data_IF_718185994519
#
_entry.id   IF_718185994519
#
_cell.length_a   1.000
_cell.length_b   1.000
_cell.length_c   1.000
_cell.angle_alpha   90.00
_cell.angle_beta   90.00
_cell.angle_gamma   90.00
#
_symmetry.space_group_name_H-M   'P 1'
#
loop_
_entity.id
_entity.type
_entity.pdbx_description
1 polymer ?
#
# COMPACT_ATOMS: atom_id res chain seq x y z
N UNK A 1 33.49 -3.30 63.61
CA UNK A 1 32.14 -4.07 63.23
C UNK A 1 30.97 -3.27 62.75
N UNK A 2 31.42 -2.56 61.40
CA UNK A 2 29.87 -1.85 60.71
C UNK A 2 30.20 -2.59 59.41
N UNK A 3 29.09 -3.11 59.29
CA UNK A 3 28.88 -3.37 58.10
C UNK A 3 27.36 -2.52 57.55
N UNK A 4 27.65 -2.17 56.54
CA UNK A 4 26.45 -1.04 55.55
C UNK A 4 26.50 -2.17 54.58
N UNK A 5 25.22 -1.98 54.42
CA UNK A 5 24.00 -2.92 53.53
C UNK A 5 23.80 -2.03 52.10
N UNK A 6 24.12 -1.78 51.67
CA UNK A 6 23.81 -0.67 49.96
C UNK A 6 22.29 -1.45 49.93
N UNK A 7 20.90 -0.85 50.03
CA UNK A 7 19.54 -1.24 49.39
C UNK A 7 19.89 -1.14 47.79
N UNK A 8 19.91 -1.37 46.82
CA UNK A 8 19.54 -1.93 45.77
C UNK A 8 18.30 -0.86 45.18
N UNK A 9 18.18 0.06 44.87
CA UNK A 9 16.56 0.63 44.43
C UNK A 9 16.57 0.54 43.10
N UNK A 10 16.02 -0.50 42.72
CA UNK A 10 15.71 -1.21 41.69
C UNK A 10 14.14 0.13 40.93
N UNK A 11 14.64 0.66 40.07
CA UNK A 11 13.67 1.43 39.36
C UNK A 11 13.27 0.48 38.12
N UNK A 12 12.18 0.10 38.46
CA UNK A 12 11.24 -0.27 37.42
C UNK A 12 10.93 0.54 36.53
N UNK A 13 11.17 1.09 35.22
CA UNK A 13 11.06 1.88 34.19
C UNK A 13 10.09 1.52 33.70
N UNK A 14 8.57 1.44 34.04
CA UNK A 14 7.18 1.44 33.40
C UNK A 14 7.33 2.04 32.46
N UNK A 15 8.33 1.43 31.62
CA UNK A 15 7.85 2.08 29.89
C UNK A 15 5.92 2.08 29.31
N UNK A 16 5.73 3.02 29.44
CA UNK A 16 4.29 3.36 29.27
C UNK A 16 4.10 3.39 27.68
N UNK A 17 3.50 2.21 27.05
CA UNK A 17 2.99 2.07 25.56
C UNK A 17 2.02 2.99 25.39
N UNK A 18 2.46 3.86 24.37
CA UNK A 18 1.18 4.55 23.77
C UNK A 18 0.27 3.63 23.11
N UNK A 19 -1.44 3.94 23.36
CA UNK A 19 -1.87 2.97 22.84
C UNK A 19 -1.95 2.61 21.54
N UNK A 20 -1.96 1.76 20.89
CA UNK A 20 -2.37 1.63 19.60
C UNK A 20 -3.95 2.13 19.26
N UNK A 21 -4.31 2.72 17.78
CA UNK A 21 -5.50 2.52 17.11
C UNK A 21 -6.68 1.42 17.94
N UNK A 22 -6.60 -0.10 17.98
CA UNK A 22 -6.96 -1.14 18.46
C UNK A 22 -7.04 -1.22 19.26
N UNK A 23 -6.49 -0.54 20.06
CA UNK A 23 -6.53 -0.77 21.64
C UNK A 23 -7.30 0.74 22.06
N UNK A 24 -7.65 1.74 21.64
CA UNK A 24 -8.25 2.37 21.59
C UNK A 24 -9.86 2.10 21.30
N UNK A 25 -9.94 1.40 20.36
CA UNK A 25 -11.14 0.60 19.64
C UNK A 25 -11.52 -0.93 20.54
N UNK A 26 -10.66 -1.62 21.07
CA UNK A 26 -10.87 -2.05 22.31
C UNK A 26 -12.15 -1.59 23.45
N UNK A 27 -11.28 -0.81 24.37
CA UNK A 27 -11.50 0.14 24.96
C UNK A 27 -12.87 0.74 24.58
N UNK A 28 -13.26 1.24 23.41
CA UNK A 28 -14.27 1.84 23.22
C UNK A 28 -15.81 0.51 23.16
N UNK A 29 -15.07 -0.15 23.04
CA UNK A 29 -16.04 -1.67 22.57
C UNK A 29 -15.86 -1.87 24.30
N UNK A 30 -15.42 -1.97 24.68
CA UNK A 30 -15.31 -2.52 26.09
C UNK A 30 -16.18 -1.94 27.18
N UNK A 31 -16.36 -0.60 26.75
CA UNK A 31 -16.94 0.94 27.25
C UNK A 31 -18.74 0.74 27.20
N UNK A 32 -19.20 0.43 26.21
CA UNK A 32 -19.72 0.00 25.37
C UNK A 32 -20.45 -1.04 26.28
N UNK A 33 -19.81 -2.30 25.85
CA UNK A 33 -20.79 -3.27 26.52
C UNK A 33 -20.52 -3.33 28.03
N UNK A 34 -20.13 -3.27 28.99
CA UNK A 34 -20.18 -2.28 29.64
C UNK A 34 -21.76 -1.61 30.56
N UNK A 35 -22.07 -0.85 29.96
CA UNK A 35 -23.18 0.00 30.15
C UNK A 35 -24.67 -0.72 29.31
N UNK A 36 -23.92 -1.44 28.10
CA UNK A 36 -24.85 -2.57 27.60
C UNK A 36 -25.42 -3.58 28.60
N UNK A 37 -24.74 -3.88 29.25
CA UNK A 37 -24.74 -5.34 30.05
C UNK A 37 -24.54 -6.89 28.96
N UNK A 38 -23.74 -6.11 28.20
CA UNK A 38 -23.77 -7.26 26.70
C UNK A 38 -22.44 -7.79 26.55
N UNK A 39 -21.49 -8.93 26.21
CA UNK A 39 -20.79 -9.29 26.08
C UNK A 39 -20.39 -7.95 24.92
N UNK A 40 -18.91 -8.07 24.77
CA UNK A 40 -18.34 -7.14 23.63
C UNK A 40 -18.37 -7.79 22.67
N UNK A 41 -18.05 -7.56 21.21
CA UNK A 41 -18.13 -7.91 20.34
C UNK A 41 -16.70 -8.70 19.69
N UNK A 42 -16.93 -9.76 19.14
CA UNK A 42 -15.98 -10.52 18.35
C UNK A 42 -15.27 -9.80 17.12
N UNK A 43 -14.18 -9.55 16.98
CA UNK A 43 -13.36 -9.03 15.80
C UNK A 43 -13.22 -9.81 14.71
N UNK A 44 -13.55 -9.34 13.35
CA UNK A 44 -12.83 -10.53 12.18
C UNK A 44 -11.58 -10.19 11.74
N UNK A 45 -10.95 -11.87 12.36
CA UNK A 45 -9.77 -11.48 11.91
C UNK A 45 -8.71 -10.78 10.48
N UNK A 46 -8.38 -10.38 10.39
CA UNK A 46 -7.74 -10.16 8.80
C UNK A 46 -7.12 -11.39 8.28
N UNK A 47 -7.90 -11.41 6.67
CA UNK A 47 -6.55 -12.31 5.70
C UNK A 47 -5.90 -11.59 5.36
N UNK A 48 -5.24 -12.43 4.38
CA UNK A 48 -3.86 -11.76 3.61
C UNK A 48 -4.77 -11.55 2.36
N UNK A 49 -4.12 -9.78 1.68
CA UNK A 49 -4.29 -9.77 0.27
C UNK A 49 -4.04 -10.46 -0.77
N UNK A 50 -4.99 -10.96 -1.79
CA UNK A 50 -3.98 -12.27 -3.17
C UNK A 50 -2.58 -11.30 -3.58
N UNK A 51 -1.81 -12.01 -3.79
CA UNK A 51 -0.74 -11.24 -4.19
C UNK A 51 -1.07 -11.06 -5.76
N UNK A 52 -0.36 -10.47 -6.47
CA UNK A 52 -0.65 -9.81 -7.66
C UNK A 52 0.27 -10.60 -8.58
N UNK A 53 0.41 -11.30 -9.78
CA UNK A 53 1.00 -11.97 -10.30
C UNK A 53 0.87 -11.52 -11.58
N UNK A 54 2.08 -11.14 -12.62
CA UNK A 54 2.17 -11.31 -13.57
C UNK A 54 3.33 -11.85 -14.11
N UNK A 55 3.39 -12.26 -15.32
CA UNK A 55 4.13 -13.50 -16.30
C UNK A 55 5.11 -13.23 -16.61
N UNK A 56 6.45 -13.19 -16.46
CA UNK A 56 7.71 -12.88 -17.48
C UNK A 56 7.24 -13.10 -19.04
N UNK A 57 7.09 -11.69 -19.96
CA UNK A 57 7.14 -12.10 -21.44
C UNK A 57 8.65 -13.05 -21.91
N UNK A 58 8.03 -13.99 -22.71
CA UNK A 58 9.22 -14.29 -23.21
C UNK A 58 9.74 -14.10 -24.29
N UNK A 59 11.65 -13.87 -24.66
CA UNK A 59 12.24 -13.79 -25.60
C UNK A 59 11.77 -13.91 -26.76
N UNK A 60 11.17 -13.03 -28.03
CA UNK A 60 10.37 -13.28 -29.00
C UNK A 60 11.75 -12.76 -29.99
N UNK A 61 12.82 -11.59 -29.45
CA UNK A 61 13.65 -12.07 -30.76
C UNK A 61 15.22 -11.87 -29.84
N UNK A 62 15.78 -12.56 -30.70
CA UNK A 62 17.50 -13.03 -30.69
C UNK A 62 18.50 -12.20 -31.64
N UNK A 63 19.31 -11.56 -31.49
CA UNK A 63 20.28 -11.08 -32.49
C UNK A 63 21.63 -12.23 -32.43
N UNK A 64 21.94 -12.69 -33.62
CA UNK A 64 22.88 -13.62 -33.66
C UNK A 64 24.06 -13.21 -33.18
N UNK A 65 24.82 -13.68 -32.96
CA UNK A 65 26.67 -13.33 -32.64
C UNK A 65 27.10 -12.62 -33.63
N UNK A 66 27.37 -12.81 -34.80
CA UNK A 66 27.65 -12.05 -36.34
C UNK A 66 27.04 -10.44 -36.05
N UNK A 67 25.51 -10.17 -35.94
CA UNK A 67 24.87 -9.23 -35.98
C UNK A 67 25.71 -8.53 -34.66
N UNK A 68 25.25 -8.94 -33.55
CA UNK A 68 25.94 -8.27 -32.12
C UNK A 68 27.47 -7.50 -32.34
N UNK A 69 28.14 -8.25 -33.40
CA UNK A 69 29.35 -7.69 -33.48
C UNK A 69 29.63 -6.66 -34.40
N UNK A 70 29.00 -6.75 -35.35
CA UNK A 70 28.58 -5.82 -36.11
C UNK A 70 28.03 -4.45 -35.95
N UNK A 71 27.53 -4.51 -34.55
CA UNK A 71 26.85 -3.58 -33.55
C UNK A 71 28.47 -2.93 -32.26
N UNK A 72 29.19 -3.68 -33.02
CA UNK A 72 30.53 -3.02 -31.64
C UNK A 72 30.99 -1.57 -31.36
N UNK A 73 30.39 -0.59 -32.35
CA UNK A 73 30.49 0.44 -32.23
C UNK A 73 29.03 1.51 -31.39
N UNK A 74 27.95 0.71 -31.33
CA UNK A 74 27.32 1.08 -30.66
C UNK A 74 26.97 0.33 -29.43
N UNK A 75 27.01 1.65 -27.65
CA UNK A 75 26.32 0.97 -27.07
C UNK A 75 25.29 -0.10 -26.47
N UNK A 76 24.35 -0.28 -27.33
CA UNK A 76 23.66 -1.70 -27.54
C UNK A 76 24.13 -3.00 -27.73
N UNK A 77 25.50 -2.77 -28.46
CA UNK A 77 26.05 -4.32 -28.55
C UNK A 77 26.59 -5.25 -27.02
N UNK A 78 27.02 -3.70 -26.60
CA UNK A 78 27.70 -4.27 -24.71
C UNK A 78 26.74 -4.11 -24.19
N UNK A 79 24.84 -3.51 -24.12
CA UNK A 79 24.07 -3.71 -23.13
C UNK A 79 23.72 -5.08 -23.66
N UNK A 80 23.32 -5.16 -24.54
CA UNK A 80 23.18 -7.14 -24.77
C UNK A 80 23.54 -8.31 -24.70
N UNK A 81 25.45 -7.99 -24.54
CA UNK A 81 26.63 -8.66 -24.04
C UNK A 81 26.38 -8.62 -22.60
N UNK A 82 25.80 -7.82 -21.74
CA UNK A 82 25.58 -7.82 -20.51
C UNK A 82 24.42 -8.53 -19.55
N UNK A 83 23.30 -8.43 -20.68
CA UNK A 83 21.97 -9.33 -20.33
C UNK A 83 22.02 -10.91 -20.62
N UNK A 84 23.07 -11.22 -21.48
CA UNK A 84 23.28 -12.65 -22.03
C UNK A 84 24.16 -13.39 -21.49
N UNK A 85 24.78 -12.59 -20.55
CA UNK A 85 26.18 -13.16 -19.40
C UNK A 85 25.19 -14.07 -18.58
N UNK A 86 26.07 -14.88 -18.07
CA UNK A 86 25.94 -15.82 -16.73
C UNK A 86 24.63 -14.81 -15.87
N UNK A 87 25.64 -13.33 -15.04
CA UNK A 87 24.81 -12.71 -14.37
C UNK A 87 23.48 -11.98 -14.78
N UNK A 88 23.67 -11.70 -15.91
CA UNK A 88 22.51 -11.20 -17.05
C UNK A 88 21.29 -11.85 -16.86
N UNK A 89 21.29 -13.21 -17.06
CA UNK A 89 20.49 -14.26 -16.64
C UNK A 89 19.86 -14.40 -15.51
N UNK A 90 20.38 -13.83 -14.54
CA UNK A 90 19.86 -14.30 -13.10
C UNK A 90 19.92 -12.66 -12.76
N UNK A 91 19.73 -11.41 -13.25
CA UNK A 91 19.01 -10.30 -13.10
C UNK A 91 17.86 -10.53 -12.27
N UNK A 92 17.52 -9.66 -11.16
CA UNK A 92 16.17 -9.42 -10.48
C UNK A 92 15.34 -8.59 -11.44
N UNK A 93 14.41 -8.76 -11.13
CA UNK A 93 13.16 -8.40 -11.82
C UNK A 93 13.33 -6.99 -12.99
N UNK A 94 13.80 -6.01 -11.97
CA UNK A 94 13.34 -4.63 -11.94
C UNK A 94 14.99 -4.57 -13.13
N UNK A 95 16.07 -5.31 -13.07
CA UNK A 95 17.05 -5.36 -14.17
C UNK A 95 16.62 -5.83 -15.43
N UNK A 96 15.98 -6.32 -15.00
CA UNK A 96 15.38 -7.34 -16.32
C UNK A 96 14.60 -6.04 -17.54
N UNK A 97 13.55 -5.65 -16.53
CA UNK A 97 12.71 -4.58 -17.29
C UNK A 97 13.38 -3.06 -17.61
N UNK A 98 14.26 -2.43 -17.20
CA UNK A 98 15.63 -1.72 -17.37
C UNK A 98 16.31 -1.84 -18.41
N UNK A 99 16.45 -3.24 -18.88
CA UNK A 99 17.03 -3.67 -19.99
C UNK A 99 16.52 -3.37 -21.24
N UNK A 100 14.52 -3.67 -21.14
CA UNK A 100 14.37 -3.60 -22.06
C UNK A 100 13.82 -2.24 -22.27
N UNK A 101 13.82 -1.17 -21.24
CA UNK A 101 13.81 -0.03 -21.86
C UNK A 101 15.22 1.02 -22.45
N UNK A 102 16.30 0.08 -21.69
CA UNK A 102 18.01 0.76 -22.47
C UNK A 102 17.96 0.34 -24.01
N UNK A 103 17.39 -1.27 -24.35
CA UNK A 103 17.52 -1.75 -25.69
C UNK A 103 16.77 -0.70 -26.78
N UNK A 104 15.23 -0.38 -26.11
CA UNK A 104 15.10 0.38 -26.62
C UNK A 104 15.59 2.12 -27.27
N UNK A 105 16.02 2.60 -26.07
CA UNK A 105 15.99 3.97 -26.56
C UNK A 105 17.77 3.58 -27.12
N UNK A 106 18.22 2.95 -27.42
CA UNK A 106 19.85 2.34 -27.70
C UNK A 106 19.74 1.99 -29.24
N UNK A 107 18.64 1.21 -29.56
CA UNK A 107 18.47 0.15 -30.99
C UNK A 107 18.02 1.98 -31.73
N UNK A 108 17.58 2.75 -31.12
CA UNK A 108 17.27 3.85 -31.99
C UNK A 108 18.42 4.77 -32.06
N UNK A 109 19.04 5.11 -31.40
CA UNK A 109 20.41 5.65 -31.40
C UNK A 109 21.31 4.69 -32.68
N UNK A 110 21.46 3.77 -32.67
CA UNK A 110 22.48 2.86 -33.30
C UNK A 110 21.90 2.02 -34.42
N UNK A 111 20.38 2.37 -34.66
CA UNK A 111 20.05 2.52 -36.18
C UNK A 111 20.02 4.06 -36.83
N UNK A 112 20.61 5.34 -36.22
CA UNK A 112 20.65 6.72 -36.67
C UNK A 112 21.79 6.82 -36.57
N UNK A 113 23.36 6.09 -36.26
CA UNK A 113 24.37 6.06 -35.86
C UNK A 113 24.89 5.76 -37.60
N UNK A 114 25.65 6.91 -38.30
CA UNK A 114 26.56 6.76 -39.64
C UNK A 114 27.27 5.36 -39.79
N UNK A 115 28.02 5.20 -38.41
CA UNK A 115 28.28 3.66 -38.90
C UNK A 115 27.82 2.64 -39.39
N UNK A 116 26.49 2.63 -38.85
CA UNK A 116 24.89 1.83 -38.96
C UNK A 116 25.26 1.74 -40.32
N UNK A 117 25.69 0.95 -41.26
CA UNK A 117 25.49 1.18 -42.77
C UNK A 117 24.40 -0.05 -43.06
N UNK A 118 24.10 -1.43 -42.65
CA UNK A 118 23.66 -2.52 -42.97
C UNK A 118 22.29 -2.49 -42.98
N UNK A 119 22.03 -2.37 -43.93
CA UNK A 119 20.26 -1.73 -43.91
C UNK A 119 19.49 -3.48 -43.20
N UNK A 120 19.73 -4.64 -43.22
CA UNK A 120 19.20 -5.59 -42.62
C UNK A 120 19.45 -5.45 -41.12
N UNK A 121 20.41 -5.27 -40.51
CA UNK A 121 20.81 -4.88 -39.44
C UNK A 121 19.60 -3.84 -38.86
N UNK A 122 19.67 -2.77 -39.51
CA UNK A 122 18.37 -1.40 -39.10
C UNK A 122 17.25 -2.14 -39.12
N UNK A 123 16.40 -2.86 -39.97
CA UNK A 123 15.37 -3.41 -39.89
C UNK A 123 15.26 -4.67 -39.12
N UNK A 124 16.17 -5.32 -38.50
CA UNK A 124 16.11 -5.99 -37.59
C UNK A 124 16.12 -5.51 -35.79
N UNK A 125 16.82 -4.04 -35.85
CA UNK A 125 16.82 -3.20 -35.03
C UNK A 125 15.45 -2.83 -34.62
N UNK A 126 14.52 -2.26 -35.79
CA UNK A 126 13.47 -1.77 -35.47
C UNK A 126 12.89 -2.58 -35.14
N UNK A 127 12.79 -4.14 -35.64
CA UNK A 127 11.24 -4.84 -35.40
C UNK A 127 11.63 -5.42 -33.97
N UNK A 128 13.05 -5.72 -33.73
CA UNK A 128 13.44 -5.90 -32.03
C UNK A 128 12.72 -4.78 -30.98
N UNK A 129 12.74 -3.71 -31.21
CA UNK A 129 12.26 -2.38 -31.07
C UNK A 129 11.01 -2.45 -30.51
N UNK A 130 10.07 -2.25 -31.47
CA UNK A 130 8.72 -2.59 -31.88
C UNK A 130 8.32 -3.68 -31.02
N UNK A 131 8.59 -4.91 -30.98
CA UNK A 131 8.32 -5.85 -29.90
C UNK A 131 8.64 -5.69 -28.77
N UNK A 132 10.01 -4.93 -28.19
CA UNK A 132 9.91 -4.57 -26.65
C UNK A 132 8.62 -3.91 -26.29
N UNK A 133 8.80 -2.52 -27.05
CA UNK A 133 7.60 -1.47 -26.79
C UNK A 133 6.67 -2.29 -26.20
N UNK A 134 6.04 -3.58 -27.30
CA UNK A 134 4.97 -4.13 -27.31
C UNK A 134 4.63 -4.56 -25.91
N UNK A 135 5.87 -5.42 -25.56
CA UNK A 135 5.99 -6.03 -24.80
C UNK A 135 6.45 -5.40 -23.13
N UNK A 136 6.53 -4.51 -23.04
CA UNK A 136 7.03 -3.33 -21.80
C UNK A 136 6.36 -3.16 -21.09
N UNK A 137 5.01 -3.27 -20.98
CA UNK A 137 3.71 -2.78 -20.11
C UNK A 137 3.70 -4.12 -19.09
N UNK A 138 3.53 -5.94 -19.84
CA UNK A 138 3.91 -6.83 -19.56
C UNK A 138 5.73 -7.15 -18.48
N UNK A 139 6.07 -6.50 -19.17
CA UNK A 139 7.57 -6.46 -18.13
C UNK A 139 7.83 -5.33 -17.12
N UNK A 140 6.85 -4.63 -17.20
CA UNK A 140 6.72 -3.55 -15.96
C UNK A 140 5.92 -4.40 -15.12
N UNK A 141 4.37 -5.20 -15.75
CA UNK A 141 3.70 -5.72 -14.16
C UNK A 141 4.46 -7.02 -13.69
N UNK A 142 5.74 -7.55 -14.69
CA UNK A 142 6.26 -8.42 -14.06
C UNK A 142 7.41 -8.44 -12.91
N UNK A 143 7.70 -6.75 -12.97
CA UNK A 143 8.53 -6.57 -12.00
C UNK A 143 7.77 -6.20 -10.72
N UNK A 144 6.59 -5.51 -10.87
CA UNK A 144 5.48 -4.60 -9.92
C UNK A 144 5.78 -6.65 -9.09
N UNK A 145 5.70 -7.55 -9.70
CA UNK A 145 4.78 -8.58 -9.00
C UNK A 145 5.76 -9.55 -8.58
N UNK A 146 7.33 -9.28 -8.74
CA UNK A 146 8.51 -9.86 -8.48
C UNK A 146 9.38 -9.51 -7.79
N UNK A 147 9.63 -7.98 -7.16
CA UNK A 147 10.30 -7.50 -6.84
C UNK A 147 10.22 -7.84 -5.12
N UNK A 148 10.36 -8.30 -4.39
CA UNK A 148 10.23 -8.10 -3.06
C UNK A 148 9.99 -7.32 -1.87
N UNK A 149 10.34 -6.11 -2.18
CA UNK A 149 9.87 -4.68 -1.81
C UNK A 149 8.51 -4.17 -2.13
N UNK A 150 8.22 -4.68 -3.31
CA UNK A 150 6.56 -4.48 -3.56
C UNK A 150 5.68 -5.54 -3.82
N UNK A 151 6.02 -6.74 -3.37
CA UNK A 151 5.27 -7.55 -2.90
C UNK A 151 4.85 -7.75 -1.32
N UNK A 152 5.64 -7.19 -0.55
CA UNK A 152 5.16 -6.80 0.86
C UNK A 152 4.06 -5.77 1.27
N UNK A 153 3.35 -5.21 0.58
CA UNK A 153 2.42 -4.37 0.54
C UNK A 153 1.24 -5.03 1.09
N UNK A 154 0.71 -6.30 0.71
CA UNK A 154 -0.49 -7.03 0.65
C UNK A 154 -0.18 -8.32 1.87
N UNK A 155 0.92 -8.19 2.28
CA UNK A 155 1.42 -8.87 3.96
C UNK A 155 0.75 -8.06 4.73
N UNK A 156 0.29 -8.97 6.10
CA UNK A 156 0.13 -8.38 7.45
C UNK A 156 0.99 -8.22 7.86
N UNK A 157 0.74 -6.78 8.97
CA UNK A 157 1.55 -6.56 9.98
C UNK A 157 0.48 -6.59 11.40
N UNK A 158 1.77 -6.32 12.41
CA UNK A 158 0.65 -6.05 13.66
C UNK A 158 1.18 -4.20 14.18
N UNK A 159 1.87 -3.61 13.18
CA UNK A 159 2.35 -2.25 13.61
C UNK A 159 1.13 -1.64 13.03
N UNK A 160 0.28 -0.58 13.66
CA UNK A 160 -0.61 0.47 13.54
C UNK A 160 -0.22 1.60 13.25
N UNK A 161 -0.37 2.81 12.13
CA UNK A 161 0.53 4.17 12.09
C UNK A 161 -0.76 4.64 12.80
N UNK A 162 -0.02 5.70 13.18
CA UNK A 162 -0.49 6.86 14.33
C UNK A 162 -0.11 8.29 14.13
N UNK A 163 1.03 8.40 13.10
CA UNK A 163 1.68 9.61 12.57
C UNK A 163 1.48 9.65 11.18
N UNK A 164 1.44 10.97 11.13
CA UNK A 164 2.01 11.62 9.65
C UNK A 164 2.96 12.36 9.91
N UNK A 165 3.89 12.47 7.90
CA UNK A 165 5.38 13.10 7.82
C UNK A 165 6.18 12.27 8.18
N UNK A 166 6.07 10.96 8.60
CA UNK A 166 7.35 10.07 8.87
C UNK A 166 8.32 9.78 7.89
N UNK A 167 9.54 10.05 7.90
CA UNK A 167 10.43 9.66 6.64
C UNK A 167 10.09 8.28 6.30
N UNK A 168 9.98 7.08 6.75
CA UNK A 168 9.04 5.85 5.89
C UNK A 168 7.77 6.58 5.17
N UNK A 169 7.18 7.52 5.49
CA UNK A 169 6.23 7.75 4.62
C UNK A 169 6.39 8.32 3.26
N UNK A 170 7.43 9.49 3.79
CA UNK A 170 7.52 10.54 2.53
C UNK A 170 8.75 9.42 1.58
N UNK A 171 9.51 8.42 2.40
CA UNK A 171 10.50 7.99 1.61
C UNK A 171 9.41 6.84 0.18
N UNK A 172 8.69 6.10 0.91
CA UNK A 172 7.41 5.07 0.15
C UNK A 172 6.99 5.57 -0.93
N UNK A 173 6.07 6.88 -0.31
CA UNK A 173 5.75 7.86 -1.82
C UNK A 173 6.56 8.70 -2.68
N UNK A 174 7.82 8.77 -2.44
CA UNK A 174 8.76 9.18 -3.61
C UNK A 174 8.99 8.18 -4.23
N UNK A 175 9.29 6.95 -3.92
CA UNK A 175 9.43 5.80 -4.42
C UNK A 175 8.46 5.03 -5.29
N UNK A 176 6.98 5.55 -5.15
CA UNK A 176 6.07 5.07 -5.66
C UNK A 176 5.91 6.18 -6.61
N UNK A 177 6.35 7.39 -6.21
CA UNK A 177 5.71 7.89 -7.35
C UNK A 177 6.85 8.29 -8.86
N UNK A 178 7.58 7.46 -8.46
CA UNK A 178 8.73 7.13 -9.80
C UNK A 178 8.56 5.79 -10.24
N UNK A 179 7.39 4.86 -9.52
CA UNK A 179 7.16 3.85 -10.42
C UNK A 179 5.97 4.30 -11.04
N UNK A 180 5.05 5.19 -11.14
CA UNK A 180 3.98 5.70 -11.17
C UNK A 180 4.25 6.78 -12.44
N UNK A 181 5.34 7.65 -12.19
CA UNK A 181 5.91 8.14 -13.70
C UNK A 181 6.50 7.24 -14.92
N UNK A 182 7.00 5.98 -14.38
CA UNK A 182 7.46 5.16 -15.39
C UNK A 182 6.13 4.62 -16.36
N UNK A 183 4.92 3.97 -15.21
CA UNK A 183 3.83 3.62 -15.75
C UNK A 183 3.09 4.52 -16.85
N UNK A 184 3.11 5.80 -16.39
CA UNK A 184 2.91 6.79 -17.52
C UNK A 184 3.73 7.35 -18.64
N UNK A 185 4.87 6.43 -18.81
CA UNK A 185 5.98 6.54 -19.66
C UNK A 185 6.31 5.18 -20.79
N UNK A 186 5.30 4.25 -20.41
CA UNK A 186 5.29 3.09 -20.87
C UNK A 186 5.09 3.19 -22.69
N UNK A 187 4.16 4.07 -23.21
CA UNK A 187 4.13 4.35 -24.06
C UNK A 187 5.05 5.65 -24.83
N UNK A 188 5.87 5.59 -24.34
CA UNK A 188 7.04 6.85 -24.61
C UNK A 188 8.59 6.56 -24.51
N UNK A 189 9.47 5.00 -23.83
CA UNK A 189 10.05 4.90 -23.26
C UNK A 189 11.11 5.52 -23.32
N UNK A 190 11.26 6.58 -24.38
CA UNK A 190 12.67 7.40 -24.28
C UNK A 190 12.54 8.22 -23.30
N UNK A 191 11.44 8.32 -22.75
CA UNK A 191 11.10 9.20 -21.56
C UNK A 191 11.66 8.87 -20.49
N UNK A 192 11.55 7.49 -20.53
CA UNK A 192 11.71 6.59 -18.81
C UNK A 192 13.43 6.83 -18.55
N UNK A 193 13.64 7.21 -17.86
CA UNK A 193 14.97 7.21 -17.37
C UNK A 193 14.97 6.24 -16.40
N UNK A 194 15.56 4.94 -16.71
CA UNK A 194 15.86 3.47 -15.95
C UNK A 194 16.62 3.51 -14.69
N UNK A 195 17.24 4.51 -14.96
CA UNK A 195 18.37 4.91 -13.75
C UNK A 195 17.73 4.99 -12.18
N UNK A 196 16.69 5.61 -12.10
CA UNK A 196 15.91 6.31 -10.62
C UNK A 196 15.07 5.22 -10.61
N UNK A 197 14.87 4.44 -11.21
CA UNK A 197 14.20 2.65 -10.54
C UNK A 197 14.85 2.04 -9.73
N UNK A 198 15.87 2.00 -8.84
CA UNK A 198 16.64 1.27 -8.48
C UNK A 198 16.60 2.55 -7.09
N UNK A 199 16.83 3.38 -6.80
CA UNK A 199 17.26 4.43 -5.97
C UNK A 199 15.66 4.42 -5.49
N UNK A 200 14.12 4.18 -6.62
CA UNK A 200 12.98 4.08 -6.22
C UNK A 200 12.44 2.90 -5.24
N UNK A 201 13.06 1.41 -5.71
CA UNK A 201 12.91 0.88 -5.30
C UNK A 201 13.83 0.38 -3.60
N UNK A 202 15.05 1.11 -3.70
CA UNK A 202 15.56 1.32 -2.63
C UNK A 202 15.11 1.76 -1.58
N UNK A 203 13.94 2.93 -1.77
CA UNK A 203 13.00 3.67 -0.48
C UNK A 203 12.13 2.53 -0.12
N UNK A 204 11.92 2.13 -1.03
CA UNK A 204 10.62 0.76 -0.28
C UNK A 204 11.30 -0.49 0.08
N UNK A 205 12.62 -0.58 0.12
CA UNK A 205 13.04 -1.62 0.70
C UNK A 205 12.75 -1.39 2.56
N UNK A 206 12.74 -2.77 2.80
CA UNK A 206 12.95 -2.62 4.21
C UNK A 206 11.85 -1.51 5.14
N UNK A 207 10.92 -0.55 3.88
CA UNK A 207 9.77 0.41 4.45
C UNK A 207 8.41 -0.20 4.89
N UNK A 208 8.17 -0.55 6.27
CA UNK A 208 6.93 -0.78 6.26
C UNK A 208 5.49 -0.20 6.03
N UNK A 209 5.57 1.14 5.72
CA UNK A 209 4.54 2.10 5.90
C UNK A 209 3.53 1.96 4.60
N UNK A 210 3.20 1.32 3.67
CA UNK A 210 2.22 0.90 2.87
C UNK A 210 1.70 -0.19 3.48
N UNK A 211 2.65 -0.81 4.15
CA UNK A 211 2.05 -2.40 4.41
C UNK A 211 1.35 -1.86 6.06
N UNK A 212 2.00 -1.30 6.94
CA UNK A 212 1.24 -0.75 8.19
C UNK A 212 0.32 0.16 7.54
N UNK A 213 0.19 1.17 6.69
CA UNK A 213 -1.14 1.94 6.60
C UNK A 213 -2.32 1.06 5.80
N UNK A 214 -1.99 -0.06 5.05
CA UNK A 214 -2.96 -0.82 4.19
C UNK A 214 -3.57 -1.70 5.71
N UNK A 215 -2.43 -1.91 6.43
CA UNK A 215 -3.07 -3.15 7.50
C UNK A 215 -4.27 -2.32 8.59
N UNK A 216 -3.38 -1.00 9.08
CA UNK A 216 -4.19 0.10 9.45
C UNK A 216 -5.51 0.38 9.27
N UNK A 217 -5.92 0.54 7.95
CA UNK A 217 -7.30 0.84 7.34
C UNK A 217 -8.24 -0.53 7.50
N UNK A 218 -7.60 -1.42 7.13
CA UNK A 218 -8.24 -3.32 7.46
C UNK A 218 -8.39 -3.35 8.71
N UNK A 219 -7.72 -2.74 9.84
CA UNK A 219 -8.18 -3.44 11.03
C UNK A 219 -9.55 -2.47 11.53
N UNK A 220 -9.26 -0.94 11.11
CA UNK A 220 -10.25 0.17 11.44
C UNK A 220 -11.61 -0.40 10.47
N UNK A 221 -11.81 -0.40 9.60
CA UNK A 221 -12.65 -1.07 8.88
C UNK A 221 -13.68 -2.38 9.08
N UNK A 222 -13.12 -3.36 10.11
CA UNK A 222 -13.33 -4.58 10.59
C UNK A 222 -13.73 -4.10 12.24
N UNK A 223 -12.93 -3.35 12.71
CA UNK A 223 -13.45 -2.82 13.77
C UNK A 223 -15.11 -2.00 13.83
N UNK A 224 -15.40 -0.93 12.43
CA UNK A 224 -16.36 -0.48 12.09
C UNK A 224 -17.36 -0.91 12.27
N UNK A 225 -17.60 -2.36 11.38
CA UNK A 225 -18.41 -3.67 10.85
C UNK A 225 -18.93 -4.04 11.62
N UNK A 226 -18.03 -4.25 13.02
CA UNK A 226 -17.98 -5.56 13.57
C UNK A 226 -18.96 -4.61 15.03
N UNK A 227 -18.38 -3.55 15.49
CA UNK A 227 -19.11 -2.85 16.11
C UNK A 227 -20.45 -2.51 16.00
N UNK A 228 -20.76 -1.84 14.95
CA UNK A 228 -22.13 -1.17 14.17
C UNK A 228 -22.75 -2.83 14.11
N UNK A 229 -22.42 -3.88 13.32
CA UNK A 229 -23.03 -5.14 14.05
C UNK A 229 -23.80 -5.37 14.90
N UNK A 230 -22.95 -5.44 16.19
CA UNK A 230 -23.11 -5.72 17.36
C UNK A 230 -24.31 -4.75 18.24
N UNK A 231 -23.92 -3.56 17.98
CA UNK A 231 -24.43 -2.29 18.23
C UNK A 231 -26.13 -2.33 17.66
N UNK A 232 -26.05 -3.10 16.47
CA UNK A 232 -27.35 -2.74 15.70
C UNK A 232 -28.22 -3.90 15.94
N UNK A 233 -27.90 -5.15 16.70
CA UNK A 233 -28.67 -6.15 17.66
C UNK A 233 -29.32 -5.57 18.96
N UNK A 234 -29.16 -4.53 19.87
CA UNK A 234 -29.44 -3.61 21.06
C UNK A 234 -30.80 -3.17 20.75
N UNK A 235 -31.65 -3.54 21.56
CA UNK A 235 -33.43 -2.73 21.58
C UNK A 235 -32.86 -1.28 22.14
N UNK A 236 -32.96 -0.10 21.67
CA UNK A 236 -32.64 0.95 22.35
C UNK A 236 -33.73 1.58 23.16
N UNK A 237 -35.08 1.37 22.67
CA UNK A 237 -35.49 1.90 23.50
C UNK A 237 -36.14 0.45 24.66
N UNK A 238 -35.82 -0.65 24.97
CA UNK A 238 -35.83 -1.49 26.30
C UNK A 238 -34.70 -1.01 26.78
N UNK A 239 -33.90 -1.23 26.02
CA UNK A 239 -32.36 -1.23 26.89
C UNK A 239 -32.11 -0.18 27.53
N UNK A 240 -32.20 0.90 27.05
CA UNK A 240 -31.28 2.33 26.75
C UNK A 240 -32.02 3.29 27.36
N UNK A 241 -33.11 3.38 26.57
CA UNK A 241 -33.81 4.60 26.45
C UNK A 241 -35.66 4.47 26.94
N UNK A 242 -36.03 3.38 28.24
CA UNK A 242 -37.34 2.77 28.04
C UNK A 242 -38.33 4.15 28.56
N UNK A 243 -39.12 3.87 27.90
CA UNK A 243 -40.72 4.76 28.69
C UNK A 243 -40.91 5.46 29.81
N UNK A 244 -40.46 6.74 29.85
CA UNK A 244 -40.75 7.06 31.61
C UNK A 244 -39.78 6.94 32.55
N UNK A 245 -38.51 6.81 32.16
CA UNK A 245 -37.31 6.48 33.13
C UNK A 245 -36.42 7.32 32.91
N UNK A 246 -35.20 7.26 33.65
CA UNK A 246 -34.28 8.26 33.37
C UNK A 246 -33.41 7.94 32.54
N UNK A 247 -32.50 8.95 31.74
CA UNK A 247 -31.93 9.31 30.40
C UNK A 247 -30.88 8.65 31.15
N UNK A 248 -30.22 8.13 32.04
CA UNK A 248 -28.43 7.93 32.93
C UNK A 248 -27.72 7.33 32.03
N UNK A 249 -28.24 5.65 31.75
CA UNK A 249 -27.72 4.67 30.41
C UNK A 249 -27.17 5.75 28.98
N UNK A 250 -28.33 6.24 28.58
CA UNK A 250 -28.01 7.18 27.21
C UNK A 250 -26.95 8.26 27.58
N UNK A 251 -27.22 8.95 28.53
CA UNK A 251 -26.12 9.60 28.83
C UNK A 251 -24.70 8.80 29.00
N UNK A 252 -24.48 8.37 29.57
CA UNK A 252 -23.44 7.47 29.54
C UNK A 252 -23.02 7.26 28.18
N UNK A 253 -23.52 6.22 27.07
CA UNK A 253 -23.14 6.17 25.97
C UNK A 253 -22.73 7.01 25.18
N UNK A 254 -23.58 8.22 25.04
CA UNK A 254 -23.39 9.93 24.64
C UNK A 254 -21.74 9.92 25.07
N UNK A 255 -21.26 9.70 26.15
CA UNK A 255 -20.00 10.60 26.75
C UNK A 255 -19.02 9.55 26.05
N UNK A 256 -19.13 8.42 26.30
CA UNK A 256 -18.21 6.95 25.44
C UNK A 256 -18.30 7.39 24.12
N UNK A 257 -19.15 7.52 23.26
CA UNK A 257 -18.80 7.80 21.87
C UNK A 257 -18.49 9.28 21.79
N UNK A 258 -18.54 10.26 22.37
CA UNK A 258 -18.12 11.54 21.89
C UNK A 258 -16.35 11.54 22.43
N UNK A 259 -16.19 10.63 23.32
CA UNK A 259 -14.77 10.84 24.08
C UNK A 259 -14.27 9.54 23.17
N UNK A 260 -14.77 8.75 22.86
CA UNK A 260 -14.03 7.51 21.67
C UNK A 260 -13.90 7.94 20.54
N UNK A 261 -14.98 7.55 19.90
CA UNK A 261 -15.93 7.96 18.44
C UNK A 261 -15.13 8.98 17.65
N UNK A 262 -16.04 10.03 18.26
CA UNK A 262 -15.52 11.69 17.82
C UNK A 262 -14.26 12.07 18.31
N UNK A 263 -13.88 12.20 19.38
CA UNK A 263 -12.90 12.97 19.46
C UNK A 263 -11.27 12.34 19.26
N UNK A 264 -11.32 10.65 18.95
CA UNK A 264 -9.88 9.59 18.66
C UNK A 264 -10.25 9.07 17.51
N UNK A 265 -11.44 8.29 17.04
CA UNK A 265 -11.44 7.47 16.14
C UNK A 265 -11.84 8.44 15.00
N UNK A 266 -12.02 9.31 15.00
CA UNK A 266 -12.81 10.14 13.60
C UNK A 266 -11.61 10.83 12.95
N UNK A 267 -10.67 11.32 13.95
CA UNK A 267 -9.32 12.01 13.20
C UNK A 267 -8.73 11.26 12.36
N UNK A 268 -8.37 10.12 13.85
CA UNK A 268 -7.66 8.84 13.45
C UNK A 268 -8.38 8.36 11.75
N UNK A 269 -9.54 8.02 11.65
CA UNK A 269 -10.06 7.56 10.02
C UNK A 269 -9.81 8.33 9.28
N UNK A 270 -9.85 9.77 9.31
CA UNK A 270 -9.59 11.25 8.54
C UNK A 270 -8.14 11.06 8.30
N UNK A 271 -7.34 11.01 8.75
CA UNK A 271 -5.98 10.19 9.14
C UNK A 271 -5.72 8.97 8.31
N UNK A 272 -5.92 8.19 7.94
CA UNK A 272 -5.88 6.98 7.17
C UNK A 272 -6.59 7.09 5.57
N UNK A 273 -7.31 7.67 5.61
CA UNK A 273 -8.08 8.12 4.10
C UNK A 273 -7.48 9.15 3.54
N UNK A 274 -6.92 9.69 4.02
CA UNK A 274 -5.92 10.92 3.72
C UNK A 274 -4.75 10.17 2.92
N UNK A 275 -3.95 9.55 3.54
CA UNK A 275 -2.76 8.68 3.63
C UNK A 275 -3.27 7.63 2.43
N UNK A 276 -4.55 6.53 2.54
CA UNK A 276 -4.78 5.77 1.19
C UNK A 276 -5.28 7.03 -0.01
N UNK A 277 -5.97 8.00 0.08
CA UNK A 277 -5.66 8.80 -1.01
C UNK A 277 -4.78 8.77 -2.02
N UNK A 278 -3.25 9.77 -1.20
CA UNK A 278 -2.06 9.54 -1.61
C UNK A 278 -1.03 8.36 -2.62
N UNK A 279 -1.34 7.32 -2.11
CA UNK A 279 -1.13 6.49 -2.29
C UNK A 279 -1.94 5.76 -3.63
N UNK A 280 -3.05 5.60 -3.48
CA UNK A 280 -4.20 5.74 -4.51
C UNK A 280 -3.84 6.74 -5.69
N UNK A 281 -3.30 7.74 -5.56
CA UNK A 281 -2.66 8.59 -6.86
C UNK A 281 -1.74 7.74 -7.69
N UNK A 282 -0.89 7.33 -7.05
CA UNK A 282 -0.22 6.28 -7.85
C UNK A 282 -0.31 5.29 -7.95
N UNK A 283 -1.12 4.44 -7.23
CA UNK A 283 -1.64 2.95 -7.82
C UNK A 283 -2.17 3.36 -9.09
N UNK A 284 -3.09 4.19 -8.79
CA UNK A 284 -4.41 4.88 -10.56
C UNK A 284 -3.56 4.89 -11.64
N UNK A 285 -2.15 5.40 -11.59
CA UNK A 285 -1.63 5.63 -12.81
C UNK A 285 -0.90 4.29 -13.00
N UNK A 286 -0.24 3.43 -11.88
CA UNK A 286 0.07 1.88 -12.62
C UNK A 286 -1.14 1.18 -12.80
N UNK A 287 -2.20 1.20 -12.44
CA UNK A 287 -3.26 0.59 -12.64
C UNK A 287 -3.47 0.76 -14.12
N UNK A 288 -3.99 2.13 -14.58
CA UNK A 288 -4.43 2.48 -15.90
C UNK A 288 -3.15 1.69 -16.79
N UNK A 289 -1.99 1.87 -16.29
CA UNK A 289 -0.88 1.74 -17.54
C UNK A 289 -0.73 0.02 -17.96
N UNK A 290 -1.18 -0.79 -16.46
CA UNK A 290 -1.61 -2.34 -17.03
C UNK A 290 -2.87 -2.79 -16.60
N UNK A 291 -3.51 -3.35 -17.81
CA UNK A 291 -4.99 -3.39 -17.78
C UNK A 291 -4.94 -4.79 -17.50
N UNK A 292 -3.67 -5.67 -17.68
CA UNK A 292 -3.79 -7.28 -17.97
C UNK A 292 -2.57 -8.18 -17.69
N UNK A 293 -2.54 -8.94 -16.65
CA UNK A 293 -3.81 -8.51 -15.61
C UNK A 293 -3.28 -7.41 -14.71
N UNK A 294 -4.98 -6.23 -14.47
CA UNK A 294 -4.76 -5.25 -14.12
C UNK A 294 -4.20 -5.08 -12.66
N UNK A 295 -3.80 -4.27 -12.60
CA UNK A 295 -2.44 -3.48 -11.26
C UNK A 295 -3.32 -3.36 -10.12
N UNK A 296 -3.62 -3.91 -9.12
CA UNK A 296 -5.17 -3.34 -8.42
C UNK A 296 -4.83 -2.23 -7.83
N UNK A 297 -5.56 -1.30 -7.55
CA UNK A 297 -5.89 0.11 -6.77
C UNK A 297 -6.25 -0.30 -5.03
N UNK A 298 -5.89 -1.40 -4.06
CA UNK A 298 -5.95 -1.61 -2.86
C UNK A 298 -6.50 -0.30 -1.98
N UNK A 299 -5.71 0.47 -1.92
CA UNK A 299 -5.41 2.03 -1.26
C UNK A 299 -7.07 2.53 -1.67
N UNK A 300 -7.36 2.81 -2.87
CA UNK A 300 -8.99 3.13 -3.45
C UNK A 300 -10.01 2.70 -2.45
N UNK A 301 -9.99 1.34 -2.70
CA UNK A 301 -11.11 0.03 -2.36
C UNK A 301 -11.04 0.46 -0.97
N UNK A 302 -10.10 0.40 -0.05
CA UNK A 302 -9.74 0.72 1.58
C UNK A 302 -10.60 2.29 1.53
N UNK A 303 -9.92 2.81 1.40
CA UNK A 303 -11.09 4.48 1.30
C UNK A 303 -12.20 4.10 1.61
N UNK A 304 -12.80 3.73 0.03
CA UNK A 304 -13.94 3.40 -0.13
C UNK A 304 -14.95 3.12 1.39
N UNK A 305 -14.35 1.73 1.16
CA UNK A 305 -14.72 1.08 2.35
C UNK A 305 -14.36 1.75 3.96
N UNK A 306 -14.01 2.16 4.62
CA UNK A 306 -13.49 3.15 5.33
C UNK A 306 -14.26 4.19 5.81
N UNK A 307 -14.76 5.35 4.71
CA UNK A 307 -15.71 5.61 4.39
C UNK A 307 -17.22 5.19 4.72
N UNK A 308 -17.63 4.18 4.02
CA UNK A 308 -18.76 3.19 3.98
C UNK A 308 -18.69 2.99 5.19
N UNK A 309 -17.61 2.43 6.07
CA UNK A 309 -17.88 1.46 7.69
C UNK A 309 -17.71 2.52 8.77
N UNK A 310 -17.47 3.67 8.37
CA UNK A 310 -17.79 5.29 9.19
C UNK A 310 -18.95 5.49 9.17
N UNK A 311 -19.57 5.64 8.12
CA UNK A 311 -21.02 6.03 7.87
C UNK A 311 -21.26 5.23 8.38
N UNK A 312 -21.72 4.04 8.34
CA UNK A 312 -22.58 3.10 8.74
C UNK A 312 -22.32 3.13 10.10
N UNK A 313 -21.34 3.33 10.87
CA UNK A 313 -21.62 3.36 12.52
C UNK A 313 -22.18 4.95 12.77
N UNK A 314 -21.47 5.95 12.33
CA UNK A 314 -22.07 7.64 11.94
C UNK A 314 -23.96 7.58 12.31
N UNK A 315 -24.22 6.26 11.37
CA UNK A 315 -25.95 6.23 11.36
C UNK A 315 -26.32 5.83 12.78
N UNK A 316 -26.22 4.37 12.91
CA UNK A 316 -26.22 3.84 13.84
C UNK A 316 -26.46 4.83 15.06
N UNK A 317 -25.32 5.79 15.69
CA UNK A 317 -25.62 6.95 16.48
C UNK A 317 -26.50 7.67 15.94
N UNK A 318 -26.62 8.17 15.34
CA UNK A 318 -27.84 9.42 14.78
C UNK A 318 -29.07 8.82 15.23
N UNK A 319 -29.30 7.40 14.83
CA UNK A 319 -30.87 6.06 15.15
C UNK A 319 -30.76 6.50 16.95
N UNK A 320 -29.39 6.33 17.20
CA UNK A 320 -29.55 6.53 18.91
C UNK A 320 -30.06 7.68 19.57
N UNK A 321 -29.63 9.00 18.82
CA UNK A 321 -29.95 10.09 19.29
C UNK A 321 -31.25 10.52 19.28
N UNK A 322 -31.91 9.96 18.33
CA UNK A 322 -33.66 10.07 17.57
C UNK A 322 -34.42 9.21 18.67
N UNK A 323 -33.96 7.87 19.14
CA UNK A 323 -34.90 6.98 19.77
C UNK A 323 -34.76 7.62 21.69
N UNK A 324 -33.24 7.96 21.84
CA UNK A 324 -33.28 8.24 23.31
C UNK A 324 -33.49 9.73 23.53
N UNK A 325 -33.87 11.03 22.50
CA UNK A 325 -34.01 11.83 22.66
C UNK A 325 -33.02 12.69 23.16
N UNK A 326 -31.69 12.29 23.35
CA UNK A 326 -30.57 12.99 23.79
C UNK A 326 -30.39 13.98 22.55
N UNK A 327 -29.20 15.32 22.64
CA UNK A 327 -28.67 16.20 22.10
C UNK A 327 -27.29 16.06 21.87
N UNK A 328 -27.42 15.60 20.47
CA UNK A 328 -25.62 15.67 19.99
C UNK A 328 -25.19 16.71 20.48
N UNK A 329 -23.98 16.51 20.57
CA UNK A 329 -23.24 17.58 20.26
C UNK A 329 -22.51 18.40 18.94
#
# INVERSE_FOLDING_TARGET
MIRYAPILFSLLLAVACTPTASDINLEYANRLANVLDTPPPSIDKLSPIAEYTATRPEASFKLSVLQLANLGHCALAQDVARHNNQLGKLAVPSEVFKYQVRFIQLAERCIQDTKTQDQEVKNILRQASEEKRTALPQYFAFMLSAEPELNQFNRLTFEETDKRGTDNEIQANEGLAVLASVANSLLAPENIDSQKITPALSKLNNNSYIQTLMTSARRQISWNRSLTAWLSQIDLQKTVCPEGKNKKKAKVLHNIFNKYAISQLQPYQSQLSNQLQELSNSFAQISQAIPHPLYPDHAAALMTELKSSSRQHAQWWQGFYKVCKVTPV
#
